data_IF_530140099262
#
_entry.id   IF_530140099262
#
_cell.length_a   1.000
_cell.length_b   1.000
_cell.length_c   1.000
_cell.angle_alpha   90.00
_cell.angle_beta   90.00
_cell.angle_gamma   90.00
#
_symmetry.space_group_name_H-M   'P 1'
#
loop_
_entity.id
_entity.type
_entity.pdbx_description
1 polymer ?
#
# COMPACT_ATOMS: atom_id res chain seq x y z
N UNK A 1 -7.78 11.38 -0.14
CA UNK A 1 -8.26 9.45 0.47
C UNK A 1 -7.74 9.11 1.35
N UNK A 2 -7.75 8.70 2.35
CA UNK A 2 -7.77 8.48 3.68
C UNK A 2 -6.96 6.52 3.86
N UNK A 3 -5.74 6.76 4.22
CA UNK A 3 -4.75 5.75 4.32
C UNK A 3 -4.41 4.97 5.01
N UNK A 4 -4.74 3.69 5.41
CA UNK A 4 -4.24 2.96 6.55
C UNK A 4 -3.17 2.21 5.98
N UNK A 5 -2.03 2.13 6.94
CA UNK A 5 -0.57 1.17 6.24
C UNK A 5 -0.28 0.28 7.24
N UNK A 6 -0.54 -0.52 7.62
CA UNK A 6 -0.61 -1.45 8.28
C UNK A 6 0.88 -2.72 7.70
N UNK A 7 1.38 -3.06 8.83
CA UNK A 7 2.66 -3.38 8.93
C UNK A 7 3.55 -2.79 8.03
N UNK A 8 3.79 -1.71 7.35
CA UNK A 8 4.38 -0.91 6.29
C UNK A 8 5.92 -1.00 7.25
N UNK A 9 5.94 -0.32 8.67
CA UNK A 9 7.34 -0.49 9.49
C UNK A 9 8.21 -1.74 9.43
N UNK A 10 7.07 -2.74 9.57
CA UNK A 10 8.13 -3.97 9.77
C UNK A 10 8.58 -4.66 9.03
N UNK A 11 7.40 -4.55 7.57
CA UNK A 11 8.27 -4.99 6.11
C UNK A 11 8.89 -4.30 5.48
N UNK A 12 9.47 -2.66 5.89
CA UNK A 12 10.27 -2.13 4.93
C UNK A 12 11.52 -2.72 5.41
N UNK A 13 11.27 -2.97 7.53
CA UNK A 13 12.61 -3.02 8.11
C UNK A 13 12.86 -5.12 7.34
N UNK A 14 12.24 -5.60 7.20
CA UNK A 14 12.68 -6.69 6.65
C UNK A 14 12.91 -6.71 5.13
N UNK A 15 12.65 -5.85 4.36
CA UNK A 15 13.21 -5.60 3.34
C UNK A 15 14.28 -4.59 3.06
N UNK A 16 14.85 -4.09 4.14
CA UNK A 16 16.31 -3.30 4.38
C UNK A 16 17.08 -4.03 4.62
N UNK A 17 16.82 -4.85 5.92
CA UNK A 17 17.79 -6.17 5.91
C UNK A 17 18.14 -7.38 4.97
N UNK A 18 17.29 -7.31 4.02
CA UNK A 18 17.26 -8.58 3.20
C UNK A 18 17.88 -8.10 1.38
N UNK A 19 17.41 -7.00 1.76
CA UNK A 19 18.00 -6.29 -0.22
C UNK A 19 19.17 -5.27 -0.09
N UNK A 20 20.16 -5.97 -0.36
CA UNK A 20 21.49 -4.21 -0.05
C UNK A 20 21.48 -3.66 -1.72
N UNK A 21 20.77 -3.77 -2.69
CA UNK A 21 20.09 -3.02 -3.63
C UNK A 21 18.92 -2.01 -2.82
N UNK A 22 18.27 -2.33 -2.39
CA UNK A 22 17.54 -1.63 -1.57
C UNK A 22 17.61 -0.70 -0.23
N UNK A 23 18.19 -0.92 -0.12
CA UNK A 23 19.60 -0.58 0.82
C UNK A 23 20.37 0.89 0.23
N UNK A 24 20.57 0.60 -0.17
CA UNK A 24 21.67 1.26 -0.95
C UNK A 24 20.83 2.73 -1.73
N UNK A 25 19.52 2.69 -2.45
CA UNK A 25 18.34 3.32 -2.82
C UNK A 25 18.14 4.01 -1.56
N UNK A 26 17.61 3.09 -0.39
CA UNK A 26 16.63 4.22 0.67
C UNK A 26 17.61 3.88 2.09
N UNK A 27 18.60 4.76 2.45
CA UNK A 27 19.51 4.15 3.36
C UNK A 27 19.07 4.05 4.95
N UNK A 28 17.80 4.86 4.78
CA UNK A 28 17.13 4.67 6.38
C UNK A 28 15.65 4.18 6.21
N UNK A 29 15.60 3.71 7.60
CA UNK A 29 14.46 2.88 8.02
C UNK A 29 13.10 4.36 7.32
N UNK A 30 13.00 5.25 8.07
CA UNK A 30 12.19 6.10 7.42
C UNK A 30 12.09 6.36 6.14
N UNK A 31 12.95 6.55 5.45
CA UNK A 31 13.07 6.80 3.77
C UNK A 31 12.26 5.40 3.47
N UNK A 32 12.59 3.74 3.56
CA UNK A 32 11.92 2.52 3.33
C UNK A 32 10.60 2.97 3.26
N UNK A 33 10.24 2.97 4.73
CA UNK A 33 8.81 3.35 4.85
C UNK A 33 7.84 4.41 4.23
N UNK A 34 8.60 5.94 4.48
CA UNK A 34 8.24 6.56 3.18
C UNK A 34 7.97 5.78 1.96
N UNK A 35 8.82 5.20 1.38
CA UNK A 35 9.20 4.70 0.06
C UNK A 35 7.89 3.71 -0.11
N UNK A 36 7.74 2.54 0.35
CA UNK A 36 6.46 2.18 0.68
C UNK A 36 5.12 2.40 0.78
N UNK A 37 4.63 3.55 1.51
CA UNK A 37 3.80 4.27 1.16
C UNK A 37 3.64 5.44 -0.11
N UNK A 38 4.39 5.88 -0.25
CA UNK A 38 4.47 6.15 -2.00
C UNK A 38 3.95 5.59 -2.63
N UNK A 39 4.92 5.08 -2.86
CA UNK A 39 4.88 3.38 -4.16
C UNK A 39 3.20 2.89 -3.85
N UNK A 40 2.49 2.51 -2.54
CA UNK A 40 1.41 2.07 -2.64
C UNK A 40 0.21 3.04 -3.04
N UNK A 41 0.65 3.92 -2.52
CA UNK A 41 -0.74 5.41 -3.21
C UNK A 41 -0.66 5.34 -4.63
N UNK A 42 0.77 5.58 -5.33
CA UNK A 42 0.94 5.24 -6.41
C UNK A 42 0.50 3.87 -7.32
N UNK A 43 0.54 3.08 -7.10
CA UNK A 43 -0.13 1.69 -7.62
C UNK A 43 -1.69 2.10 -7.53
N UNK A 44 -1.66 2.12 -5.85
CA UNK A 44 -3.50 2.15 -5.47
C UNK A 44 -3.97 3.08 -6.65
N UNK A 45 -3.69 4.59 -6.93
CA UNK A 45 -4.11 5.26 -8.31
C UNK A 45 -4.12 4.81 -9.33
N UNK A 46 -3.03 4.22 -9.73
CA UNK A 46 -3.18 3.37 -11.08
C UNK A 46 -4.04 2.59 -11.91
N UNK A 47 -4.42 1.74 -10.41
CA UNK A 47 -5.52 0.36 -10.53
C UNK A 47 -6.69 0.49 -10.29
N UNK A 48 -6.82 1.66 -9.48
CA UNK A 48 -8.20 2.62 -8.95
C UNK A 48 -8.78 3.33 -9.74
N UNK A 49 -8.11 4.03 -10.88
CA UNK A 49 -8.25 5.65 -11.60
C UNK A 49 -9.35 5.07 -12.25
N UNK A 50 -9.60 4.25 -12.85
CA UNK A 50 -10.89 3.91 -13.72
C UNK A 50 -11.78 3.14 -13.06
N UNK A 51 -11.55 2.75 -11.56
CA UNK A 51 -13.08 2.14 -10.66
C UNK A 51 -13.65 3.24 -10.28
N UNK A 52 -15.38 2.04 -10.15
CA UNK A 52 -16.52 3.04 -9.95
C UNK A 52 -16.68 2.57 -8.56
N UNK A 53 -16.14 1.37 -8.24
CA UNK A 53 -16.95 0.98 -6.92
C UNK A 53 -15.70 -0.03 -6.40
N UNK A 54 -15.93 -0.41 -5.10
CA UNK A 54 -15.24 -1.85 -4.36
C UNK A 54 -15.13 -2.61 -5.55
N UNK A 55 -15.61 -3.79 -6.18
CA UNK A 55 -15.64 -4.59 -6.29
C UNK A 55 -14.58 -5.21 -8.00
N UNK A 56 -13.96 -4.34 -7.90
CA UNK A 56 -13.13 -4.07 -9.88
C UNK A 56 -12.01 -5.04 -9.88
N UNK A 57 -12.07 -6.08 -8.57
CA UNK A 57 -10.86 -7.41 -8.99
C UNK A 57 -11.77 -8.48 -9.20
N UNK A 58 -12.92 -8.66 -8.79
CA UNK A 58 -13.84 -9.84 -8.70
C UNK A 58 -13.83 -10.65 -7.13
N UNK A 59 -12.65 -9.98 -6.02
CA UNK A 59 -12.58 -10.63 -4.68
C UNK A 59 -12.76 -9.53 -3.86
N UNK A 60 -12.92 -8.06 -4.38
CA UNK A 60 -12.88 -7.47 -3.94
C UNK A 60 -11.47 -6.44 -3.09
N UNK A 61 -10.18 -7.35 -3.44
CA UNK A 61 -9.01 -7.30 -2.54
C UNK A 61 -8.00 -6.96 -4.38
N UNK A 62 -7.12 -5.85 -3.92
CA UNK A 62 -6.20 -5.91 -4.84
C UNK A 62 -4.80 -6.05 -4.59
N UNK A 63 -3.87 -7.21 -5.12
CA UNK A 63 -2.42 -7.41 -4.76
C UNK A 63 -1.44 -6.91 -6.00
N UNK A 64 -0.72 -5.84 -5.03
CA UNK A 64 0.32 -5.62 -6.20
C UNK A 64 1.86 -5.52 -5.41
N UNK A 65 2.67 -6.06 -6.50
CA UNK A 65 3.89 -6.13 -6.00
C UNK A 65 4.45 -4.63 -6.22
N UNK A 66 5.64 -4.16 -4.57
CA UNK A 66 6.39 -2.93 -4.26
C UNK A 66 7.40 -3.55 -4.94
N UNK A 67 8.32 -4.05 -4.67
CA UNK A 67 9.48 -4.54 -4.79
C UNK A 67 9.55 -6.09 -5.17
N UNK A 68 10.96 -6.50 -5.48
CA UNK A 68 11.07 -7.88 -5.55
C UNK A 68 10.70 -8.54 -3.86
N UNK A 69 9.54 -9.73 -4.15
CA UNK A 69 9.39 -10.52 -3.03
C UNK A 69 8.54 -9.36 -1.59
N UNK A 70 8.13 -8.30 -2.39
CA UNK A 70 7.12 -7.41 -1.14
C UNK A 70 6.20 -7.12 -2.23
N UNK A 71 4.77 -6.94 -1.11
CA UNK A 71 3.57 -6.25 -1.91
C UNK A 71 2.51 -5.80 -0.91
N UNK A 72 1.50 -5.53 -1.51
CA UNK A 72 0.39 -4.87 -0.70
C UNK A 72 -0.73 -5.04 -0.94
N UNK A 73 -1.79 -5.45 0.09
CA UNK A 73 -2.84 -5.67 -0.48
C UNK A 73 -4.00 -4.68 -0.06
N UNK A 74 -4.70 -4.08 -1.28
CA UNK A 74 -5.57 -2.96 -0.70
C UNK A 74 -7.18 -3.52 -0.72
N UNK A 75 -7.80 -3.04 0.79
CA UNK A 75 -9.36 -3.08 0.82
C UNK A 75 -9.88 -1.66 0.59
N UNK A 76 -10.96 -1.44 0.08
CA UNK A 76 -11.51 -0.62 -0.02
C UNK A 76 -12.73 0.19 1.11
N UNK A 77 -13.14 0.53 2.04
CA UNK A 77 -14.42 0.87 2.58
C UNK A 77 -15.08 2.36 2.55
N UNK A 78 -16.54 2.45 3.06
CA UNK A 78 -16.76 3.78 2.84
C UNK A 78 -16.55 4.53 4.43
N UNK A 79 -16.48 3.72 5.53
CA UNK A 79 -16.49 4.44 6.49
C UNK A 79 -15.30 3.07 7.30
N UNK A 80 -14.79 3.54 8.48
CA UNK A 80 -14.15 3.45 9.34
C UNK A 80 -13.80 3.75 10.93
N UNK A 81 -13.04 2.78 12.12
CA UNK A 81 -13.24 3.53 13.27
C UNK A 81 -12.00 3.80 13.62
N UNK A 82 -10.75 3.11 12.93
CA UNK A 82 -9.92 3.64 12.78
C UNK A 82 -9.03 4.90 13.33
N UNK A 83 -7.92 5.07 14.13
CA UNK A 83 -7.53 6.50 14.39
C UNK A 83 -6.24 6.86 13.82
N UNK A 84 -5.58 6.25 13.52
CA UNK A 84 -4.40 6.15 12.99
C UNK A 84 -4.27 6.13 10.96
N UNK A 85 -5.06 7.14 10.28
CA UNK A 85 -5.19 7.64 8.85
C UNK A 85 -4.45 8.69 8.83
N UNK A 86 -3.82 8.14 7.60
CA UNK A 86 -2.96 9.71 6.90
C UNK A 86 -3.82 9.79 5.64
N UNK A 87 -3.91 11.16 5.64
CA UNK A 87 -4.36 11.72 4.32
C UNK A 87 -3.23 11.83 2.95
N UNK A 88 -3.86 11.19 2.01
CA UNK A 88 -2.80 11.54 0.50
C UNK A 88 -4.11 12.12 -0.77
N UNK A 89 -3.88 12.44 -1.30
CA UNK A 89 -3.90 12.89 -2.73
C UNK A 89 -4.18 11.88 -3.66
N UNK A 90 -5.43 11.17 -4.34
CA UNK A 90 -5.40 10.55 -5.28
C UNK A 90 -6.56 10.58 -6.26
N UNK A 91 -6.18 10.24 -7.16
CA UNK A 91 -7.34 10.45 -8.59
C UNK A 91 -8.02 9.28 -8.88
N UNK A 92 -9.04 9.25 -8.40
CA UNK A 92 -10.04 7.82 -8.48
C UNK A 92 -11.24 8.41 -8.89
N UNK A 93 -11.96 7.52 -9.39
CA UNK A 93 -13.72 7.59 -9.62
C UNK A 93 -14.24 6.54 -8.64
N UNK A 94 -13.72 5.82 -7.35
CA UNK A 94 -14.31 5.69 -6.18
C UNK A 94 -15.27 6.88 -4.98
N UNK A 95 -16.28 7.22 -5.73
CA UNK A 95 -17.06 7.63 -5.36
C UNK A 95 -17.50 7.93 -3.66
N UNK A 96 -17.51 6.59 -3.73
CA UNK A 96 -17.93 6.44 -2.14
C UNK A 96 -17.30 5.81 -1.18
N UNK A 97 -15.92 5.48 -1.26
CA UNK A 97 -14.79 5.25 -0.75
C UNK A 97 -14.34 6.25 -0.08
N UNK A 98 -13.93 6.30 1.36
CA UNK A 98 -13.27 7.53 2.52
C UNK A 98 -12.75 6.55 2.90
N UNK A 99 -11.99 5.28 2.58
CA UNK A 99 -10.80 4.77 3.04
C UNK A 99 -10.09 3.47 2.55
N UNK A 100 -9.01 3.51 2.31
CA UNK A 100 -8.12 2.33 2.26
C UNK A 100 -7.19 1.96 2.95
N UNK A 101 -7.16 0.51 3.23
CA UNK A 101 -6.58 -0.31 4.23
C UNK A 101 -4.93 -1.03 2.95
N UNK A 102 -4.48 -0.67 3.43
CA UNK A 102 -2.36 -1.15 2.60
C UNK A 102 -1.77 -1.59 3.33
N UNK A 103 -2.52 -2.97 3.34
CA UNK A 103 -1.43 -4.02 4.58
C UNK A 103 -0.45 -4.52 3.30
N UNK A 104 0.80 -4.70 3.97
CA UNK A 104 2.18 -4.88 3.38
C UNK A 104 2.49 -6.10 3.86
N UNK A 105 3.29 -7.39 2.64
CA UNK A 105 3.44 -8.46 2.84
C UNK A 105 5.27 -8.62 2.34
N UNK A 106 5.74 -9.75 3.32
CA UNK A 106 6.85 -10.64 2.44
C UNK A 106 6.38 -11.60 1.49
N UNK A 107 6.93 -11.82 0.48
CA UNK A 107 6.55 -13.44 0.31
C UNK A 107 8.14 -14.36 0.76
N UNK A 108 7.73 -14.91 1.21
CA UNK A 108 9.20 -16.04 1.40
C UNK A 108 9.75 -16.68 0.76
N UNK A 109 10.92 -17.35 -0.06
CA UNK A 109 11.09 -18.21 -0.65
C UNK A 109 10.54 -19.64 -0.07
N UNK A 110 9.75 -20.16 -1.01
CA UNK A 110 8.86 -21.20 -0.79
C UNK A 110 10.17 -22.75 -1.23
#
# INVERSE_FOLDING_TARGET
MRFEFENVEVTAQALHKSSADFRERYPSESEAVQYMKEKAVELFTRNYSAATGPEVNGSGVLEVPIWRGVGVTFAVAQDSEFADREEWSVETGLLDVQYVEAVFWVALPL
#
